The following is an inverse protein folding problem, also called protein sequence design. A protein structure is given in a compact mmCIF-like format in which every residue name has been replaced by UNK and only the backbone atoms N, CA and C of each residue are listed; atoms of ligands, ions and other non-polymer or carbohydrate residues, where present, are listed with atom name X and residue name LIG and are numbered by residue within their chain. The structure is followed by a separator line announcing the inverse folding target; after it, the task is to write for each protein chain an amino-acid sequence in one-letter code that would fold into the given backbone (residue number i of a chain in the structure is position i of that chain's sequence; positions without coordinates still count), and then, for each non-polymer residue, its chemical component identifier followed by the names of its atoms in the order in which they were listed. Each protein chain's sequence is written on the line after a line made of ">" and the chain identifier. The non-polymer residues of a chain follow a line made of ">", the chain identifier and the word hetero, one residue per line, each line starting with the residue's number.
data_IF_405565869955
#
_entry.id   IF_405565869955
#
_cell.length_a   1.000
_cell.length_b   1.000
_cell.length_c   1.000
_cell.angle_alpha   90.00
_cell.angle_beta   90.00
_cell.angle_gamma   90.00
#
_symmetry.space_group_name_H-M   'P 1'
#
loop_
_entity.id
_entity.type
_entity.pdbx_description
1 polymer ?
#
# COMPACT_ATOMS: atom_id res chain seq x y z
N UNK A 1 -2.19 14.55 15.59
CA UNK A 1 -2.43 13.64 14.46
C UNK A 1 -2.69 14.61 13.32
N UNK A 2 -1.62 14.25 12.25
CA UNK A 2 -1.32 14.89 11.21
C UNK A 2 -2.28 13.70 9.78
N UNK A 3 -3.44 13.86 9.67
CA UNK A 3 -4.60 13.11 8.62
C UNK A 3 -3.99 13.11 7.72
N UNK A 4 -3.51 14.37 7.05
CA UNK A 4 -2.92 14.06 5.40
C UNK A 4 -1.27 13.53 5.27
N UNK A 5 -0.59 13.52 6.48
CA UNK A 5 0.23 12.77 6.55
C UNK A 5 -0.07 10.85 6.22
N UNK A 6 -1.01 10.51 7.24
CA UNK A 6 -1.56 9.32 7.60
C UNK A 6 -2.17 9.01 6.04
N UNK A 7 -3.28 10.02 5.64
CA UNK A 7 -3.92 9.30 4.27
C UNK A 7 -2.76 9.50 2.98
N UNK A 8 -1.95 10.02 3.13
CA UNK A 8 -0.91 9.91 1.67
C UNK A 8 0.02 8.23 2.05
N UNK A 9 0.17 8.39 2.89
CA UNK A 9 1.28 7.02 3.68
C UNK A 9 0.30 5.92 2.94
N UNK A 10 -1.06 5.88 3.63
CA UNK A 10 -2.16 4.81 3.36
C UNK A 10 -2.45 5.11 1.38
N UNK A 11 -2.81 5.69 0.92
CA UNK A 11 -2.51 5.99 -0.23
C UNK A 11 -1.71 5.50 -0.82
N UNK A 12 -0.27 5.28 -0.60
CA UNK A 12 0.88 5.19 -1.66
C UNK A 12 1.20 3.48 -1.22
N UNK A 13 1.01 4.09 -0.46
CA UNK A 13 1.01 1.73 -0.29
C UNK A 13 0.11 1.05 -0.49
N UNK A 14 -1.04 1.21 -0.47
CA UNK A 14 -1.99 0.87 -1.29
C UNK A 14 -1.70 0.69 -2.71
N UNK A 15 -1.28 1.68 -3.82
CA UNK A 15 -0.82 1.61 -5.08
C UNK A 15 0.33 1.13 -5.64
N UNK A 16 1.40 1.13 -4.34
CA UNK A 16 2.24 -0.01 -5.00
C UNK A 16 1.71 -1.19 -4.89
N UNK A 17 0.93 -1.60 -3.62
CA UNK A 17 0.78 -2.92 -3.64
C UNK A 17 -0.21 -3.42 -4.56
N UNK A 18 0.63 -4.44 -5.57
CA UNK A 18 -0.19 -4.76 -6.53
C UNK A 18 -1.08 -6.12 -6.53
N UNK A 19 -1.50 -6.86 -5.78
CA UNK A 19 -2.42 -7.85 -5.03
C UNK A 19 -3.79 -7.12 -4.83
N UNK A 20 -4.39 -8.11 -4.59
CA UNK A 20 -5.86 -8.21 -3.31
C UNK A 20 -5.85 -8.71 -2.58
N UNK A 21 -5.60 -8.61 -1.28
CA UNK A 21 -5.78 -9.25 0.15
C UNK A 21 -6.39 -8.76 1.38
N UNK A 22 -7.22 -9.59 1.66
CA UNK A 22 -8.18 -8.97 3.16
C UNK A 22 -9.27 -8.00 2.22
N UNK A 23 -8.72 -7.10 2.95
CA UNK A 23 -9.53 -5.85 2.90
C UNK A 23 -9.20 -4.69 1.48
N UNK A 24 -8.14 -5.14 1.07
CA UNK A 24 -7.15 -4.47 0.36
C UNK A 24 -7.62 -4.81 -1.08
N UNK A 25 -8.56 -4.36 -1.89
CA UNK A 25 -8.90 -4.75 -3.46
C UNK A 25 -8.57 -4.49 -4.42
N UNK A 26 -8.10 -4.55 -5.45
CA UNK A 26 -7.71 -3.81 -6.94
C UNK A 26 -8.47 -5.07 -7.81
N UNK A 27 -9.03 -4.16 -9.27
CA UNK A 27 -9.30 -4.91 -10.08
C UNK A 27 -8.18 -4.87 -11.33
N UNK A 28 -7.00 -4.68 -11.10
CA UNK A 28 -6.27 -4.42 -12.29
C UNK A 28 -5.08 -5.75 -10.99
N UNK A 29 -5.41 -6.15 -10.27
CA UNK A 29 -5.11 -7.24 -9.47
C UNK A 29 -5.44 -7.99 -8.62
N UNK A 30 -6.46 -9.08 -9.26
CA UNK A 30 -7.69 -9.01 -8.25
C UNK A 30 -7.53 -10.33 -7.56
N UNK A 31 -6.24 -11.12 -6.81
CA UNK A 31 -5.68 -12.18 -6.50
C UNK A 31 -4.71 -11.72 -5.89
N UNK A 32 -4.54 -12.65 -4.56
CA UNK A 32 -3.34 -12.39 -3.70
C UNK A 32 -1.63 -12.87 -4.23
N UNK A 33 -0.69 -12.49 -3.67
CA UNK A 33 0.80 -12.76 -4.52
C UNK A 33 1.46 -12.50 -3.20
N UNK A 34 2.62 -14.31 -3.13
CA UNK A 34 3.68 -14.08 -2.20
C UNK A 34 4.38 -13.26 -1.86
N UNK A 35 4.95 -12.46 -2.83
CA UNK A 35 6.32 -11.21 -2.90
C UNK A 35 5.34 -9.78 -1.83
N UNK A 36 4.49 -10.29 -2.12
CA UNK A 36 3.43 -8.91 -1.08
C UNK A 36 2.45 -9.51 0.30
N UNK A 37 3.52 -10.99 0.71
CA UNK A 37 3.33 -11.63 1.82
C UNK A 37 3.96 -10.65 3.02
N UNK A 38 3.75 -9.59 3.29
CA UNK A 38 4.73 -8.60 4.11
C UNK A 38 4.47 -7.48 4.30
N UNK A 39 4.49 -6.75 5.51
CA UNK A 39 3.48 -5.10 5.75
C UNK A 39 4.23 -4.42 5.00
N UNK A 40 3.57 -3.72 4.36
CA UNK A 40 3.91 -2.11 3.70
C UNK A 40 4.66 -1.40 4.70
N UNK A 41 5.78 -0.66 4.91
CA UNK A 41 6.44 0.48 5.24
C UNK A 41 7.01 1.50 3.99
N UNK A 42 5.91 2.50 5.37
CA UNK A 42 6.16 3.68 4.27
C UNK A 42 7.22 4.75 5.29
N UNK A 43 8.69 5.19 4.72
CA UNK A 43 9.73 6.05 4.90
C UNK A 43 8.62 7.53 3.87
N UNK A 44 8.57 8.51 4.71
CA UNK A 44 7.86 9.78 3.86
C UNK A 44 9.39 10.62 3.60
N UNK A 45 10.31 10.36 3.95
CA UNK A 45 11.56 10.78 3.19
C UNK A 45 12.43 10.11 2.56
N UNK A 46 12.20 9.44 1.66
CA UNK A 46 13.35 9.43 0.55
C UNK A 46 12.63 8.89 -0.55
N UNK A 47 12.17 10.13 -1.53
CA UNK A 47 11.84 10.45 -2.67
C UNK A 47 13.24 10.50 -3.98
N UNK A 48 14.04 9.57 -4.28
CA UNK A 48 15.08 9.62 -5.14
C UNK A 48 14.38 10.67 -6.84
#
# INVERSE_FOLDING_TARGET
>A
FDISLTAMATLSCALWRRESRGVHYRVDYPFEREEFRRDSLSQLFNFD
#
